data_IF_636954562544
#
_entry.id   IF_636954562544
#
_cell.length_a   1.000
_cell.length_b   1.000
_cell.length_c   1.000
_cell.angle_alpha   90.00
_cell.angle_beta   90.00
_cell.angle_gamma   90.00
#
_symmetry.space_group_name_H-M   'P 1'
#
loop_
_entity.id
_entity.type
_entity.pdbx_description
1 polymer ?
#
# COMPACT_ATOMS: atom_id res chain seq x y z
N UNK A 1 7.16 13.12 6.53
CA UNK A 1 5.80 13.43 6.38
C UNK A 1 5.76 14.16 5.05
N UNK A 2 6.58 15.28 4.44
CA UNK A 2 5.72 15.75 3.11
C UNK A 2 6.03 14.42 1.96
N UNK A 3 6.32 13.72 2.13
CA UNK A 3 6.66 12.56 1.18
C UNK A 3 5.64 11.17 1.32
N UNK A 4 5.03 11.25 2.48
CA UNK A 4 3.69 10.53 2.61
C UNK A 4 2.59 11.36 2.28
N UNK A 5 2.53 13.08 2.74
CA UNK A 5 1.47 13.87 2.21
C UNK A 5 1.56 13.98 0.77
N UNK A 6 2.48 13.97 0.21
CA UNK A 6 2.64 13.92 -1.70
C UNK A 6 2.17 12.76 -2.44
N UNK A 7 2.32 11.46 -1.55
CA UNK A 7 1.74 10.18 -2.45
C UNK A 7 0.08 9.81 -2.10
N UNK A 8 -0.12 10.44 -0.44
CA UNK A 8 -1.84 10.11 -0.05
C UNK A 8 -1.94 10.81 -1.22
N UNK A 9 -1.88 12.46 -1.83
CA UNK A 9 -2.65 13.42 -3.24
C UNK A 9 -2.45 12.24 -4.30
N UNK A 10 -1.18 11.74 -4.72
CA UNK A 10 -0.64 11.13 -5.50
C UNK A 10 -2.23 9.74 -5.94
N UNK A 11 -2.02 9.04 -4.96
CA UNK A 11 -2.89 7.69 -5.07
C UNK A 11 -4.00 7.81 -5.07
N UNK A 12 -4.72 9.24 -3.94
CA UNK A 12 -6.02 9.68 -4.23
C UNK A 12 -7.02 10.16 -4.89
N UNK A 13 -5.95 10.83 -5.47
CA UNK A 13 -6.79 11.41 -7.33
C UNK A 13 -6.46 10.32 -8.18
N UNK A 14 -5.55 9.12 -8.42
CA UNK A 14 -6.02 8.22 -9.21
C UNK A 14 -6.85 6.90 -9.29
N UNK A 15 -7.05 6.80 -7.79
CA UNK A 15 -8.16 6.27 -7.25
C UNK A 15 -9.24 5.99 -8.24
N UNK A 16 -10.43 5.01 -8.46
CA UNK A 16 -11.71 5.20 -9.03
C UNK A 16 -12.90 4.55 -8.37
N UNK A 17 -13.97 4.91 -8.88
CA UNK A 17 -15.14 4.39 -8.06
C UNK A 17 -15.55 5.02 -6.78
N UNK A 18 -15.76 4.60 -6.43
CA UNK A 18 -16.03 4.49 -4.75
C UNK A 18 -14.80 5.10 -3.48
N UNK A 19 -13.93 4.50 -4.22
CA UNK A 19 -12.47 5.42 -3.83
C UNK A 19 -11.98 6.05 -4.24
N UNK A 20 -12.19 7.04 -5.08
CA UNK A 20 -11.81 7.91 -6.00
C UNK A 20 -11.74 9.37 -4.81
N UNK A 21 -10.43 10.18 -5.09
CA UNK A 21 -10.34 11.23 -3.66
C UNK A 21 -10.18 10.69 -2.59
N UNK A 22 -10.22 9.29 -1.73
CA UNK A 22 -10.21 8.54 -0.75
C UNK A 22 -8.76 8.43 -0.45
N UNK A 23 -8.30 8.64 1.28
CA UNK A 23 -7.14 8.21 1.57
C UNK A 23 -7.55 7.80 3.32
N UNK A 24 -6.25 7.40 3.57
CA UNK A 24 -6.77 7.24 4.98
C UNK A 24 -5.45 7.59 5.95
N UNK A 25 -6.07 7.74 7.43
CA UNK A 25 -4.51 8.69 8.40
C UNK A 25 -4.47 7.34 8.91
N UNK A 26 -3.17 6.96 10.08
CA UNK A 26 -3.05 6.11 10.89
C UNK A 26 -3.77 6.76 12.13
N UNK A 27 -4.86 5.62 12.67
CA UNK A 27 -5.51 5.77 13.81
C UNK A 27 -5.85 4.60 14.41
N UNK A 28 -6.63 4.57 15.34
CA UNK A 28 -7.18 3.51 15.67
C UNK A 28 -8.43 3.48 15.18
N UNK A 29 -9.27 4.23 14.50
CA UNK A 29 -10.35 3.71 13.50
C UNK A 29 -10.09 4.55 12.81
N UNK A 30 -9.46 4.06 11.76
CA UNK A 30 -8.94 4.36 10.36
C UNK A 30 -10.37 4.70 10.16
N UNK A 31 -10.44 6.23 9.44
CA UNK A 31 -11.94 6.35 8.21
C UNK A 31 -11.37 6.74 6.76
N UNK A 32 -12.14 6.70 6.05
CA UNK A 32 -11.43 7.31 4.89
C UNK A 32 -11.89 8.64 5.14
N UNK A 33 -10.41 9.82 4.54
CA UNK A 33 -10.91 10.87 4.12
C UNK A 33 -11.02 11.42 2.99
N UNK A 34 -11.71 12.03 2.41
CA UNK A 34 -11.75 13.05 1.05
C UNK A 34 -11.09 14.07 1.06
N UNK A 35 -10.09 13.54 -0.04
CA UNK A 35 -8.84 14.68 -0.35
C UNK A 35 -10.02 15.88 -0.86
N UNK A 36 -9.31 17.26 -0.46
CA UNK A 36 -10.15 18.60 -1.02
C UNK A 36 -9.02 19.60 -1.29
N UNK A 37 -9.41 20.52 -2.09
CA UNK A 37 -9.02 21.45 -2.61
C UNK A 37 -8.60 21.24 -4.07
N UNK A 38 -8.70 22.36 -5.37
CA UNK A 38 -8.59 22.83 -6.68
C UNK A 38 -7.61 22.51 -7.11
N UNK A 39 -6.08 23.00 -6.14
CA UNK A 39 -4.68 23.42 -5.75
C UNK A 39 -3.85 22.30 -5.47
N UNK A 40 -2.71 22.10 -5.88
CA UNK A 40 -2.18 21.01 -5.26
C UNK A 40 -1.63 21.75 -3.76
N UNK A 41 -1.65 23.30 -3.96
CA UNK A 41 -0.95 24.00 -2.41
C UNK A 41 -2.37 23.35 -1.35
N UNK A 42 -3.48 23.67 -1.88
CA UNK A 42 -4.91 23.68 -1.05
C UNK A 42 -4.82 22.30 -0.67
N UNK A 43 -4.69 21.34 -1.49
CA UNK A 43 -4.75 19.73 -1.38
C UNK A 43 -3.45 19.62 -0.02
N UNK A 44 -2.18 19.61 -0.25
CA UNK A 44 -1.79 19.79 0.90
C UNK A 44 -1.71 20.31 2.35
N UNK A 45 -2.16 21.61 2.41
CA UNK A 45 -2.77 22.03 3.37
C UNK A 45 -4.16 21.49 4.21
N UNK A 46 -4.72 20.99 3.21
CA UNK A 46 -6.04 20.20 3.62
C UNK A 46 -5.21 19.19 4.52
N UNK A 47 -4.86 17.69 3.69
CA UNK A 47 -4.25 16.41 4.39
C UNK A 47 -2.86 17.18 5.66
N UNK A 48 -2.20 18.10 5.87
CA UNK A 48 -1.41 18.46 6.88
C UNK A 48 -2.69 18.83 7.76
N UNK A 49 -3.76 18.94 7.66
CA UNK A 49 -4.25 19.20 8.48
C UNK A 49 -5.34 18.60 9.49
N UNK A 50 -5.27 17.19 8.65
CA UNK A 50 -6.44 16.13 9.13
C UNK A 50 -5.41 15.31 9.99
N UNK A 51 -6.04 14.79 11.25
CA UNK A 51 -5.58 13.91 12.54
C UNK A 51 -5.07 12.93 11.89
N UNK A 52 -3.73 13.10 12.43
CA UNK A 52 -3.11 11.75 12.33
C UNK A 52 -2.82 11.27 13.79
N UNK A 53 -3.24 10.10 13.76
CA UNK A 53 -3.10 8.93 15.27
C UNK A 53 -2.07 8.65 15.27
N UNK A 54 -1.61 7.76 16.53
CA UNK A 54 0.31 7.59 16.15
C UNK A 54 0.15 6.18 16.58
N UNK A 55 -1.58 5.65 16.58
CA UNK A 55 -1.50 3.82 16.27
C UNK A 55 -2.28 3.60 15.04
N UNK A 56 -2.02 2.60 14.52
CA UNK A 56 -2.52 1.98 13.41
C UNK A 56 -3.50 0.15 13.67
N UNK A 57 -4.16 0.03 13.49
CA UNK A 57 -5.55 -0.43 13.48
C UNK A 57 -4.99 -1.44 12.00
N UNK A 58 -4.58 -1.66 10.87
CA UNK A 58 -4.38 -2.44 10.16
C UNK A 58 -6.04 -3.12 9.65
N UNK A 59 -6.48 -4.27 10.69
CA UNK A 59 -7.26 -5.09 10.52
C UNK A 59 -8.33 -3.80 10.31
N UNK A 60 -8.90 -2.89 10.89
CA UNK A 60 -10.09 -2.22 10.82
C UNK A 60 -9.91 -0.71 9.62
N UNK A 61 -8.40 -0.98 8.98
CA UNK A 61 -8.43 -0.18 7.60
C UNK A 61 -8.62 -1.16 6.84
N UNK A 62 -8.88 -2.65 6.84
CA UNK A 62 -9.57 -3.30 5.17
C UNK A 62 -10.87 -3.81 6.15
N UNK A 63 -11.12 -3.55 7.33
CA UNK A 63 -12.08 -4.09 7.50
C UNK A 63 -13.21 -2.19 6.71
N UNK A 64 -12.95 -0.92 6.84
CA UNK A 64 -13.36 0.11 6.60
C UNK A 64 -13.39 -0.20 4.64
N UNK A 65 -12.34 -0.65 4.38
CA UNK A 65 -12.23 -1.14 2.57
C UNK A 65 -13.40 -1.65 2.39
N UNK A 66 -13.76 -2.98 2.65
CA UNK A 66 -14.65 -3.49 2.72
C UNK A 66 -16.27 -3.17 2.92
N UNK A 67 -16.30 -2.49 3.91
CA UNK A 67 -17.68 -2.19 4.53
C UNK A 67 -17.83 -0.43 3.32
N UNK A 68 -16.95 0.00 2.87
CA UNK A 68 -17.20 1.02 1.52
C UNK A 68 -17.36 0.22 0.37
N UNK A 69 -17.15 -0.88 -0.06
CA UNK A 69 -17.41 -1.91 -1.26
C UNK A 69 -18.74 -2.19 -1.07
N UNK A 70 -19.52 -2.35 0.30
CA UNK A 70 -20.69 -3.34 0.21
C UNK A 70 -21.33 -2.10 0.22
N UNK A 71 -21.34 -0.90 0.97
CA UNK A 71 -22.55 0.19 0.89
C UNK A 71 -22.51 0.99 -0.50
N UNK A 72 -21.82 0.78 -1.26
CA UNK A 72 -21.52 1.51 -2.83
C UNK A 72 -21.77 0.37 -3.75
N UNK A 73 -22.17 -0.89 -3.45
CA UNK A 73 -22.23 -2.22 -4.16
C UNK A 73 -21.05 -2.20 -5.33
N UNK A 74 -19.80 -2.07 -5.17
CA UNK A 74 -18.77 -2.17 -6.04
C UNK A 74 -18.28 -3.14 -6.32
N UNK A 75 -18.30 -3.48 -8.09
CA UNK A 75 -17.94 -4.52 -8.57
C UNK A 75 -16.54 -5.04 -8.10
N UNK A 76 -16.25 -6.40 -8.00
CA UNK A 76 -15.22 -6.90 -7.68
C UNK A 76 -14.10 -6.49 -8.40
N UNK A 77 -13.56 -6.28 -9.16
CA UNK A 77 -13.11 -5.83 -10.40
C UNK A 77 -12.20 -4.05 -10.30
N UNK A 78 -13.44 -3.47 -9.82
CA UNK A 78 -13.03 -2.24 -9.35
C UNK A 78 -12.74 -2.24 -7.83
N UNK A 79 -12.40 -2.65 -7.28
CA UNK A 79 -11.86 -3.36 -5.63
C UNK A 79 -10.69 -2.56 -6.01
N UNK A 80 -9.84 -1.92 -4.85
CA UNK A 80 -8.77 -1.55 -4.33
C UNK A 80 -7.82 -2.50 -4.38
N UNK A 81 -6.47 -2.88 -5.47
CA UNK A 81 -5.85 -4.43 -5.31
C UNK A 81 -4.66 -3.88 -4.50
N UNK A 82 -4.24 -2.78 -3.98
CA UNK A 82 -3.26 -3.26 -2.60
C UNK A 82 -3.90 -1.55 -1.95
N UNK A 83 -2.95 -1.86 -0.80
CA UNK A 83 -3.43 -0.86 0.78
C UNK A 83 -1.73 -0.48 0.54
N UNK A 84 -1.54 1.06 0.47
CA UNK A 84 -0.03 1.22 0.50
C UNK A 84 -0.15 1.71 1.91
N UNK A 85 0.44 1.68 2.56
CA UNK A 85 1.30 1.79 3.92
C UNK A 85 2.42 2.52 3.72
N UNK A 86 2.11 3.87 3.53
CA UNK A 86 3.25 4.80 3.97
C UNK A 86 3.61 5.48 4.74
N UNK A 87 4.62 4.85 5.71
CA UNK A 87 5.12 5.62 7.09
C UNK A 87 6.59 5.46 7.39
N UNK A 88 7.58 5.87 8.21
CA UNK A 88 8.49 5.38 8.78
C UNK A 88 8.56 4.12 9.37
N UNK A 89 7.74 3.26 9.48
CA UNK A 89 7.77 1.99 9.81
C UNK A 89 7.89 1.56 11.39
N UNK A 90 7.76 2.90 12.44
CA UNK A 90 7.91 2.98 14.01
C UNK A 90 6.38 2.48 14.04
N UNK A 91 6.31 1.79 13.81
CA UNK A 91 4.95 0.58 13.84
C UNK A 91 4.84 -0.37 15.20
N UNK A 92 4.19 0.17 16.08
CA UNK A 92 4.60 -0.86 17.34
C UNK A 92 4.08 -1.63 17.35
N UNK A 93 5.15 -2.29 17.65
CA UNK A 93 5.65 -4.01 17.48
C UNK A 93 4.74 -5.39 17.74
N UNK A 94 3.74 -4.92 17.08
CA UNK A 94 2.39 -5.93 17.22
C UNK A 94 2.99 -7.24 16.88
N UNK A 95 3.71 -8.24 17.87
CA UNK A 95 4.15 -9.60 17.80
C UNK A 95 3.24 -10.48 16.14
N UNK A 96 3.57 -11.68 16.55
CA UNK A 96 2.71 -12.61 15.70
C UNK A 96 1.43 -12.93 15.60
N UNK A 97 0.81 -11.85 16.40
CA UNK A 97 -1.09 -11.70 16.48
C UNK A 97 -0.87 -11.09 15.36
N UNK A 98 -0.28 -10.40 14.65
CA UNK A 98 -0.92 -9.15 13.79
C UNK A 98 -0.99 -10.20 12.41
N UNK A 99 -0.73 -11.03 12.25
CA UNK A 99 -0.91 -12.14 11.02
C UNK A 99 -1.66 -12.77 10.56
N UNK A 100 -2.31 -13.37 12.42
CA UNK A 100 -3.84 -13.88 12.22
C UNK A 100 -4.87 -13.15 11.24
N UNK A 101 -5.10 -11.56 12.15
CA UNK A 101 -6.21 -10.89 11.05
C UNK A 101 -5.66 -10.96 10.05
N UNK A 102 -4.53 -11.29 9.04
CA UNK A 102 -5.18 -11.41 7.41
C UNK A 102 -5.59 -12.34 7.20
N UNK A 103 -5.06 -13.54 7.53
CA UNK A 103 -5.88 -14.99 6.85
C UNK A 103 -7.51 -14.90 6.99
N UNK A 104 -7.81 -14.67 8.29
CA UNK A 104 -9.46 -13.71 9.09
C UNK A 104 -9.59 -12.89 8.06
N UNK A 105 -9.17 -11.86 7.52
CA UNK A 105 -9.93 -10.99 6.54
C UNK A 105 -9.48 -11.42 4.90
N UNK A 106 -9.02 -12.43 4.93
CA UNK A 106 -8.99 -12.95 3.76
C UNK A 106 -10.46 -14.05 3.48
N UNK A 107 -10.46 -14.63 4.72
CA UNK A 107 -11.45 -15.34 4.41
C UNK A 107 -13.38 -14.39 4.25
N UNK A 108 -12.92 -13.36 4.99
CA UNK A 108 -14.33 -12.48 5.18
C UNK A 108 -14.29 -11.43 3.92
N UNK A 109 -13.28 -11.55 3.26
CA UNK A 109 -13.27 -10.49 1.71
C UNK A 109 -14.11 -11.79 1.21
N UNK A 110 -13.35 -12.62 0.69
CA UNK A 110 -14.00 -13.99 -0.12
C UNK A 110 -15.20 -14.55 0.22
N UNK A 111 -15.55 -14.75 1.48
CA UNK A 111 -17.47 -14.64 1.79
C UNK A 111 -18.04 -13.62 1.53
N UNK A 112 -17.46 -12.19 0.93
CA UNK A 112 -18.59 -10.96 0.48
C UNK A 112 -18.25 -10.99 -0.74
N UNK A 113 -17.21 -12.38 -1.40
CA UNK A 113 -16.87 -12.37 -2.91
C UNK A 113 -16.11 -11.20 -3.35
N UNK A 114 -14.78 -10.89 -2.47
CA UNK A 114 -13.99 -10.40 -2.83
C UNK A 114 -12.94 -10.41 -2.56
N UNK A 115 -11.85 -10.13 -3.24
CA UNK A 115 -10.37 -10.64 -2.99
C UNK A 115 -9.76 -9.78 -2.14
N UNK A 116 -9.11 -9.80 -1.27
CA UNK A 116 -8.08 -9.19 -0.58
C UNK A 116 -7.19 -8.51 -0.57
N UNK A 117 -7.27 -7.02 -0.96
CA UNK A 117 -6.01 -6.32 -1.09
C UNK A 117 -4.98 -7.15 -0.48
N UNK A 118 -3.61 -6.67 -1.64
CA UNK A 118 -2.63 -6.65 -1.29
C UNK A 118 -2.05 -5.85 -0.37
N UNK A 119 -0.87 -5.64 0.56
CA UNK A 119 -0.52 -4.68 1.41
C UNK A 119 0.63 -4.25 0.85
N UNK A 120 1.02 -3.17 0.77
CA UNK A 120 2.85 -2.57 0.32
C UNK A 120 2.81 -1.75 1.71
N UNK A 121 4.22 -2.30 2.38
CA UNK A 121 4.75 -1.19 3.15
C UNK A 121 5.70 -0.62 2.54
N UNK A 122 5.19 0.83 2.28
CA UNK A 122 6.41 1.32 1.85
C UNK A 122 7.23 2.46 3.45
N UNK A 123 8.42 2.19 3.56
CA UNK A 123 9.14 2.95 4.61
C UNK A 123 9.99 4.23 3.88
N UNK A 124 9.32 5.65 4.20
CA UNK A 124 10.11 6.88 3.64
C UNK A 124 10.80 7.41 4.26
N UNK A 125 11.12 6.94 5.58
CA UNK A 125 12.49 7.77 6.60
C UNK A 125 12.88 6.48 7.11
N UNK A 126 13.53 5.85 6.88
CA UNK A 126 13.87 4.88 7.91
C UNK A 126 14.93 4.93 9.29
N UNK A 127 15.06 5.12 9.88
CA UNK A 127 16.08 5.15 11.01
C UNK A 127 16.87 3.83 11.73
N UNK A 128 15.83 2.95 11.03
CA UNK A 128 15.85 1.12 11.80
C UNK A 128 15.79 0.42 10.36
N UNK A 129 16.78 -0.56 10.25
CA UNK A 129 16.59 -1.83 8.68
C UNK A 129 15.30 -2.48 9.53
N UNK A 130 14.59 -2.33 10.51
CA UNK A 130 13.47 -3.39 10.60
C UNK A 130 12.00 -3.20 9.99
N UNK A 131 12.16 -4.08 9.55
CA UNK A 131 10.61 -4.32 8.90
C UNK A 131 9.57 -5.00 9.94
N UNK A 132 8.72 -4.67 9.64
CA UNK A 132 7.68 -5.25 10.63
C UNK A 132 7.01 -6.41 10.09
N UNK A 133 6.97 -6.71 8.79
CA UNK A 133 6.38 -7.85 8.25
C UNK A 133 7.71 -8.57 7.18
N UNK A 134 6.58 -10.41 6.97
CA UNK A 134 7.89 -11.43 6.57
C UNK A 134 7.16 -11.03 5.38
N UNK A 135 8.24 -10.96 4.24
CA UNK A 135 8.00 -10.57 2.86
C UNK A 135 7.91 -12.04 1.84
N UNK A 136 7.66 -13.06 3.28
CA UNK A 136 7.37 -14.51 2.47
C UNK A 136 5.77 -14.54 2.69
N UNK A 137 4.90 -13.91 3.25
CA UNK A 137 3.70 -13.83 3.20
C UNK A 137 3.26 -13.14 1.56
N UNK A 138 2.30 -14.26 1.16
CA UNK A 138 1.82 -13.91 -0.47
C UNK A 138 0.92 -12.85 0.17
N UNK A 139 0.99 -11.54 -1.23
CA UNK A 139 0.16 -10.42 -0.60
C UNK A 139 1.11 -9.15 -0.31
N UNK A 140 2.17 -9.41 0.57
CA UNK A 140 2.61 -8.79 1.14
C UNK A 140 3.98 -8.38 0.44
N UNK A 141 4.11 -7.04 0.19
CA UNK A 141 5.16 -6.34 -0.32
C UNK A 141 5.99 -5.11 0.45
N UNK A 142 7.57 -4.94 0.78
CA UNK A 142 8.06 -4.19 1.22
C UNK A 142 8.88 -3.13 0.35
N UNK A 143 8.84 -2.25 0.22
CA UNK A 143 9.48 -0.86 -0.57
C UNK A 143 10.20 0.33 0.80
N UNK A 144 11.45 0.55 0.00
CA UNK A 144 12.52 1.26 0.99
C UNK A 144 12.70 2.58 0.55
N UNK A 145 12.92 3.55 0.68
CA UNK A 145 13.14 4.79 0.15
C UNK A 145 12.57 5.78 -0.53
N UNK A 146 12.79 6.77 -1.20
CA UNK A 146 12.10 7.83 -1.58
C UNK A 146 12.52 8.23 -3.30
N UNK A 147 13.16 7.41 -3.61
CA UNK A 147 13.63 7.52 -4.95
C UNK A 147 12.96 7.50 -5.72
N UNK A 148 12.38 8.13 -6.83
CA UNK A 148 11.55 8.28 -8.21
C UNK A 148 11.81 6.42 -9.00
N UNK A 149 13.13 5.80 -9.13
CA UNK A 149 12.97 4.49 -9.14
C UNK A 149 11.89 3.68 -8.35
N UNK A 150 11.50 3.57 -6.66
CA UNK A 150 11.63 2.96 -5.89
C UNK A 150 9.99 3.28 -6.32
N UNK A 151 9.47 4.50 -6.58
CA UNK A 151 8.38 4.61 -7.21
C UNK A 151 7.80 3.71 -8.23
N UNK A 152 8.47 4.20 -9.23
CA UNK A 152 8.29 3.61 -10.38
C UNK A 152 7.91 1.85 -10.36
N UNK A 153 8.80 1.16 -9.32
CA UNK A 153 8.91 -0.41 -9.16
C UNK A 153 7.91 -0.59 -8.45
N UNK A 154 7.44 0.23 -7.47
CA UNK A 154 5.86 0.14 -6.65
C UNK A 154 4.43 0.14 -8.24
N UNK A 155 4.69 1.04 -8.48
CA UNK A 155 3.42 1.16 -9.61
C UNK A 155 3.07 0.03 -10.61
N UNK A 156 4.49 -0.57 -11.14
CA UNK A 156 4.56 -1.47 -12.17
C UNK A 156 4.79 -3.06 -11.45
N UNK A 157 4.77 -3.07 -10.25
CA UNK A 157 4.41 -4.37 -9.27
C UNK A 157 3.51 -4.25 -8.82
N UNK A 158 2.61 -3.93 -8.33
CA UNK A 158 1.14 -3.24 -7.34
C UNK A 158 0.93 -5.36 -7.35
N UNK A 159 0.93 -5.93 -8.54
CA UNK A 159 0.38 -7.04 -8.63
C UNK A 159 1.05 -8.27 -8.53
N UNK A 160 2.40 -7.98 -8.68
CA UNK A 160 3.72 -8.99 -9.02
C UNK A 160 4.11 -9.58 -8.09
N UNK A 161 4.57 -10.77 -8.06
CA UNK A 161 5.11 -11.55 -7.06
C UNK A 161 6.75 -10.93 -6.33
N UNK A 162 7.56 -11.65 -6.12
CA UNK A 162 8.65 -11.24 -5.78
C UNK A 162 9.61 -11.45 -6.70
N UNK A 163 9.58 -12.75 -7.27
CA UNK A 163 10.06 -13.68 -8.67
C UNK A 163 9.59 -12.37 -9.93
N UNK A 164 8.27 -12.16 -10.15
CA UNK A 164 8.13 -11.34 -11.08
C UNK A 164 8.80 -10.15 -11.17
N UNK A 165 8.53 -9.66 -10.17
CA UNK A 165 9.50 -8.18 -10.18
C UNK A 165 11.17 -8.46 -10.12
N UNK A 166 11.50 -9.49 -9.83
CA UNK A 166 13.53 -9.79 -10.23
C UNK A 166 13.60 -9.98 -11.36
N UNK A 167 12.53 -10.98 -12.36
CA UNK A 167 12.55 -11.16 -13.38
C UNK A 167 12.67 -10.19 -14.42
N UNK A 168 11.54 -9.07 -13.96
CA UNK A 168 11.49 -7.84 -15.03
C UNK A 168 12.93 -7.15 -14.76
N UNK A 169 13.62 -6.55 -13.82
CA UNK A 169 14.68 -6.11 -13.84
C UNK A 169 15.61 -6.96 -14.23
N UNK A 170 15.76 -7.76 -14.14
CA UNK A 170 17.13 -8.87 -14.66
C UNK A 170 16.75 -9.10 -16.33
N UNK A 171 15.73 -9.21 -16.86
CA UNK A 171 15.24 -9.08 -18.38
C UNK A 171 15.18 -7.72 -19.19
N UNK A 172 15.62 -6.69 -18.05
CA UNK A 172 15.56 -5.31 -18.59
C UNK A 172 16.67 -5.14 -19.59
N UNK A 173 16.65 -4.46 -20.72
CA UNK A 173 17.08 -3.87 -21.61
C UNK A 173 18.72 -3.33 -20.91
N UNK A 174 18.79 -2.93 -19.92
CA UNK A 174 19.22 -2.67 -18.99
C UNK A 174 20.81 -3.67 -19.10
N UNK A 175 20.63 -4.90 -18.90
CA UNK A 175 21.39 -6.14 -18.38
C UNK A 175 21.40 -7.10 -19.75
N UNK A 176 20.98 -6.77 -20.92
CA UNK A 176 20.53 -7.45 -22.26
C UNK A 176 22.34 -7.92 -22.38
N UNK A 177 23.58 -7.12 -22.05
CA UNK A 177 24.62 -7.28 -22.49
C UNK A 177 25.01 -8.49 -21.35
N UNK A 178 24.27 -8.49 -20.36
CA UNK A 178 24.80 -9.86 -19.60
C UNK A 178 24.28 -11.44 -20.17
N UNK A 179 26.07 -11.88 -20.27
CA UNK A 179 25.66 -13.42 -20.47
C UNK A 179 26.24 -14.25 -19.42
N UNK A 180 25.45 -15.39 -19.11
CA UNK A 180 25.98 -16.21 -18.38
C UNK A 180 26.55 -16.85 -18.97
N UNK A 181 28.58 -17.07 -18.86
CA UNK A 181 29.14 -17.85 -19.58
C UNK A 181 28.92 -19.52 -19.29
N UNK A 182 28.68 -19.52 -20.93
CA UNK A 182 28.33 -21.24 -20.84
C UNK A 182 29.69 -21.46 -20.07
N UNK A 183 29.13 -22.53 -18.78
CA UNK A 183 30.33 -23.54 -18.02
C UNK A 183 31.04 -24.49 -19.55
N UNK A 184 32.06 -24.73 -19.77
CA UNK A 184 31.99 -25.56 -20.90
C UNK A 184 32.66 -26.92 -20.20
#
# INVERSE_FOLDING_TARGET
MATAIGLAIYFAERNRGAYHNLFMTFSQKPEFVSLRGETLLQKIKYVERTEWGMNTNFQAAFERVLETALDHDVLPEEMPKALIVVSDMEIDRCGDRNWMFYDHMKEKYEYCGYQLPNIIFWNVDSRNDIFHADSRRKGVQLYSGQSVTTFQNLLNNIDSTPVKSMEKVIESERYACVRTGNAA
#
